data_IF_613777699810
#
_entry.id   IF_613777699810
#
_cell.length_a   1.000
_cell.length_b   1.000
_cell.length_c   1.000
_cell.angle_alpha   90.00
_cell.angle_beta   90.00
_cell.angle_gamma   90.00
#
_symmetry.space_group_name_H-M   'P 1'
#
loop_
_entity.id
_entity.type
_entity.pdbx_description
1 polymer ?
#
# COMPACT_ATOMS: atom_id res chain seq x y z
N UNK A 1 36.89 -10.66 18.88
CA UNK A 1 35.32 -11.48 18.26
C UNK A 1 35.33 -10.85 16.78
N UNK A 2 34.98 -11.26 15.66
CA UNK A 2 34.10 -10.66 14.31
C UNK A 2 32.49 -10.53 15.31
N UNK A 3 32.22 -9.36 15.35
CA UNK A 3 30.81 -8.61 15.43
C UNK A 3 30.21 -9.70 14.06
N UNK A 4 29.04 -10.51 14.99
CA UNK A 4 28.35 -11.26 13.47
C UNK A 4 27.53 -9.92 12.76
N UNK A 5 27.65 -10.38 11.51
CA UNK A 5 27.43 -9.77 10.42
C UNK A 5 26.00 -9.59 10.96
N UNK A 6 24.96 -7.97 11.20
CA UNK A 6 24.30 -7.91 11.43
C UNK A 6 23.27 -8.12 10.23
N UNK A 7 22.05 -9.57 10.60
CA UNK A 7 21.59 -9.95 9.06
C UNK A 7 20.20 -8.05 9.15
N UNK A 8 20.90 -8.04 7.93
CA UNK A 8 19.89 -6.46 7.33
C UNK A 8 18.66 -6.50 6.81
N UNK A 9 17.86 -6.11 8.00
CA UNK A 9 16.53 -6.08 7.52
C UNK A 9 15.97 -5.31 6.21
N UNK A 10 16.37 -4.97 5.76
CA UNK A 10 16.55 -3.95 4.67
C UNK A 10 16.36 -5.27 3.60
N UNK A 11 16.91 -6.26 3.41
CA UNK A 11 17.08 -7.03 2.52
C UNK A 11 16.38 -8.48 2.67
N UNK A 12 15.55 -8.57 4.33
CA UNK A 12 14.96 -9.56 4.13
C UNK A 12 13.43 -8.83 4.06
N UNK A 13 13.10 -7.59 3.87
CA UNK A 13 11.92 -7.07 3.28
C UNK A 13 12.28 -7.03 1.86
N UNK A 14 13.14 -6.48 1.43
CA UNK A 14 13.65 -6.50 -0.40
C UNK A 14 12.96 -8.01 -0.66
N UNK A 15 13.07 -9.10 -0.02
CA UNK A 15 13.05 -10.22 -0.63
C UNK A 15 11.50 -10.39 -0.54
N UNK A 16 11.01 -10.16 0.51
CA UNK A 16 9.62 -10.62 0.96
C UNK A 16 8.73 -9.83 -0.07
N UNK A 17 8.80 -8.43 -0.30
CA UNK A 17 8.88 -7.71 -1.37
C UNK A 17 8.45 -8.23 -2.97
N UNK A 18 9.73 -8.68 -3.49
CA UNK A 18 9.76 -9.32 -4.35
C UNK A 18 8.55 -10.81 -4.53
N UNK A 19 8.75 -11.62 -3.43
CA UNK A 19 7.84 -12.72 -3.79
C UNK A 19 6.25 -11.95 -3.43
N UNK A 20 5.91 -11.61 -2.90
CA UNK A 20 4.79 -10.76 -3.02
C UNK A 20 4.01 -10.44 -4.23
N UNK A 21 4.95 -9.85 -5.45
CA UNK A 21 4.58 -9.86 -6.77
C UNK A 21 4.52 -10.64 -7.45
N UNK A 22 5.91 -12.04 -7.60
CA UNK A 22 6.13 -13.14 -7.75
C UNK A 22 4.61 -13.90 -7.52
N UNK A 23 4.37 -14.05 -6.29
CA UNK A 23 3.43 -15.05 -6.15
C UNK A 23 1.54 -14.29 -5.82
N UNK A 24 1.60 -13.45 -6.35
CA UNK A 24 0.70 -12.26 -6.56
C UNK A 24 0.03 -12.21 -5.44
N UNK A 25 0.75 -11.81 -4.49
CA UNK A 25 -0.09 -12.13 -2.94
C UNK A 25 0.61 -12.49 -1.71
N UNK A 26 0.21 -13.07 -0.24
CA UNK A 26 0.49 -13.46 0.27
C UNK A 26 1.07 -15.10 0.67
N UNK A 27 1.29 -15.85 -0.52
CA UNK A 27 1.18 -17.07 -0.63
C UNK A 27 2.58 -17.71 -0.73
N UNK A 28 3.83 -16.57 -0.18
CA UNK A 28 4.94 -17.04 -0.15
C UNK A 28 5.25 -17.71 1.68
N UNK A 29 6.27 -18.41 1.78
CA UNK A 29 6.73 -19.05 3.01
C UNK A 29 7.87 -17.97 3.92
N UNK A 30 8.24 -18.18 5.21
CA UNK A 30 9.51 -18.15 5.54
C UNK A 30 10.55 -18.23 4.56
N UNK A 31 10.52 -19.57 4.46
CA UNK A 31 11.67 -20.55 4.09
C UNK A 31 11.69 -19.64 2.71
N UNK A 32 10.73 -19.46 1.44
CA UNK A 32 11.61 -18.66 0.75
C UNK A 32 12.06 -17.75 0.73
N UNK A 33 11.43 -16.68 1.98
CA UNK A 33 11.94 -15.17 2.19
C UNK A 33 13.74 -15.78 2.41
N UNK A 34 13.73 -16.48 3.60
CA UNK A 34 15.42 -16.82 3.98
C UNK A 34 16.07 -17.26 2.46
N UNK A 35 15.67 -18.04 1.80
CA UNK A 35 16.27 -18.39 0.21
C UNK A 35 16.34 -17.40 -0.36
N UNK A 36 15.26 -16.43 -0.68
CA UNK A 36 15.44 -15.28 -1.48
C UNK A 36 16.73 -14.39 -1.00
N UNK A 37 16.58 -13.60 0.07
CA UNK A 37 17.28 -12.96 0.94
C UNK A 37 18.91 -13.56 1.02
N UNK A 38 19.07 -14.97 0.81
CA UNK A 38 20.66 -15.81 1.33
C UNK A 38 20.96 -15.67 2.39
N UNK A 39 19.61 -16.26 3.87
CA UNK A 39 20.28 -16.39 5.01
C UNK A 39 19.92 -17.34 5.68
N UNK A 40 20.17 -17.96 6.43
CA UNK A 40 19.73 -18.95 7.13
C UNK A 40 18.06 -18.75 7.69
N UNK A 41 17.40 -20.12 7.55
CA UNK A 41 16.18 -20.10 8.23
C UNK A 41 16.24 -19.69 9.72
N UNK A 42 17.40 -19.54 10.84
CA UNK A 42 17.35 -19.27 12.32
C UNK A 42 17.96 -17.95 12.06
N UNK A 43 18.48 -17.64 11.10
CA UNK A 43 18.84 -15.87 10.95
C UNK A 43 17.74 -15.06 10.76
N UNK A 44 16.66 -15.82 9.81
CA UNK A 44 15.46 -15.31 9.55
C UNK A 44 14.82 -15.09 10.93
N UNK A 45 14.36 -16.33 11.25
CA UNK A 45 13.69 -16.08 12.55
C UNK A 45 14.10 -15.43 13.56
N UNK A 46 15.40 -15.58 13.69
CA UNK A 46 16.13 -14.23 14.73
C UNK A 46 15.56 -12.82 14.35
N UNK A 47 15.62 -12.27 13.41
CA UNK A 47 14.80 -11.12 12.58
C UNK A 47 13.18 -10.62 13.36
N UNK A 48 12.62 -12.15 12.61
CA UNK A 48 10.81 -11.94 12.10
C UNK A 48 10.65 -12.97 12.90
N UNK A 49 10.16 -13.19 13.73
CA UNK A 49 9.59 -14.73 14.46
C UNK A 49 8.90 -15.12 14.21
N UNK A 50 7.83 -14.08 13.28
CA UNK A 50 5.86 -15.08 12.79
C UNK A 50 6.33 -14.18 11.44
N UNK A 51 5.70 -14.74 10.32
CA UNK A 51 5.39 -14.29 8.94
C UNK A 51 4.28 -12.81 9.32
N UNK A 52 3.72 -12.20 10.39
CA UNK A 52 2.80 -12.09 10.43
C UNK A 52 3.67 -10.42 10.79
N UNK A 53 4.84 -10.65 11.73
CA UNK A 53 5.62 -9.36 12.30
C UNK A 53 6.40 -8.87 10.76
N UNK A 54 6.60 -9.63 9.86
CA UNK A 54 7.18 -9.46 8.56
C UNK A 54 6.45 -8.76 7.74
N UNK A 55 4.89 -8.83 7.64
CA UNK A 55 4.08 -8.29 6.75
C UNK A 55 3.84 -6.82 7.50
N UNK A 56 3.24 -6.88 8.85
CA UNK A 56 3.01 -5.45 9.24
C UNK A 56 4.66 -4.86 9.09
N UNK A 57 5.43 -5.09 9.03
CA UNK A 57 6.95 -4.15 8.60
C UNK A 57 6.80 -3.50 6.89
N UNK A 58 6.38 -5.09 6.34
CA UNK A 58 6.13 -4.52 4.82
C UNK A 58 4.97 -3.78 4.94
N UNK A 59 4.36 -3.91 4.96
CA UNK A 59 2.97 -2.70 4.97
C UNK A 59 3.31 -1.32 5.43
N UNK A 60 4.25 -1.02 6.16
CA UNK A 60 4.77 0.38 7.20
C UNK A 60 5.83 0.92 6.25
N UNK A 61 6.41 0.10 5.74
CA UNK A 61 7.35 0.69 4.48
C UNK A 61 6.70 0.64 3.72
N UNK A 62 5.43 0.43 3.26
CA UNK A 62 4.60 0.64 1.74
C UNK A 62 4.01 1.70 2.34
N UNK A 63 3.37 1.98 3.21
CA UNK A 63 2.59 3.01 3.72
C UNK A 63 3.56 4.59 3.78
N UNK A 64 4.73 4.40 4.37
CA UNK A 64 5.61 5.42 4.50
C UNK A 64 6.25 5.88 3.10
N UNK A 65 6.30 4.98 2.25
CA UNK A 65 6.43 5.37 0.49
C UNK A 65 5.23 5.83 0.32
N UNK A 66 4.03 5.58 0.41
CA UNK A 66 2.90 6.20 -0.53
C UNK A 66 2.46 7.70 0.19
N UNK A 67 2.83 7.79 1.49
CA UNK A 67 2.66 8.96 2.18
C UNK A 67 3.80 10.01 1.69
N UNK A 68 4.97 9.51 1.38
CA UNK A 68 6.11 10.67 1.22
C UNK A 68 5.24 11.07 -0.44
N UNK A 69 5.28 9.85 -0.97
CA UNK A 69 4.69 10.30 -2.51
C UNK A 69 3.22 10.98 -2.64
N UNK A 70 2.57 10.65 -1.71
CA UNK A 70 1.51 11.80 -2.09
C UNK A 70 1.95 13.23 -1.42
N UNK A 71 2.68 13.35 -0.05
CA UNK A 71 3.59 14.36 0.26
C UNK A 71 3.95 15.36 -0.90
N UNK A 72 4.64 14.55 -2.05
CA UNK A 72 5.03 15.33 -2.73
C UNK A 72 4.21 15.88 -4.38
N UNK A 73 3.11 16.10 -4.10
CA UNK A 73 1.79 15.76 -4.81
C UNK A 73 0.90 17.06 -4.15
N UNK A 74 1.50 17.09 -2.72
CA UNK A 74 0.79 18.43 -2.13
C UNK A 74 0.53 19.56 -2.16
N UNK A 75 -0.47 19.98 -2.89
CA UNK A 75 0.17 21.56 -3.19
C UNK A 75 -1.01 22.58 -3.02
N UNK A 76 -0.92 23.01 -1.82
CA UNK A 76 -1.59 23.92 -1.05
C UNK A 76 -1.90 23.33 0.68
N UNK A 77 -2.36 24.06 1.17
CA UNK A 77 -2.81 24.07 2.51
C UNK A 77 -4.42 23.73 2.80
N UNK A 78 -5.12 23.58 1.75
CA UNK A 78 -6.38 22.78 1.97
C UNK A 78 -6.37 21.61 2.53
N UNK A 79 -7.87 21.53 2.96
CA UNK A 79 -7.89 19.56 3.01
C UNK A 79 -8.15 18.77 1.84
N UNK A 80 -8.58 19.26 1.03
CA UNK A 80 -9.24 19.11 -0.22
C UNK A 80 -7.73 19.08 -0.89
N UNK A 81 -6.53 19.62 -1.00
CA UNK A 81 -5.67 19.60 -1.76
C UNK A 81 -4.56 18.21 -1.30
N UNK A 82 -4.71 17.72 -0.45
CA UNK A 82 -4.35 16.70 0.05
C UNK A 82 -5.10 15.26 0.01
N UNK A 83 -6.33 15.74 -0.40
CA UNK A 83 -7.26 14.50 -1.15
C UNK A 83 -6.86 14.51 -2.47
N UNK A 84 -6.68 15.38 -2.94
CA UNK A 84 -6.25 15.90 -4.33
C UNK A 84 -4.82 15.18 -4.69
N UNK A 85 -4.01 14.95 -4.23
CA UNK A 85 -2.51 14.18 -3.43
C UNK A 85 -2.59 13.21 -3.20
N UNK A 86 -3.47 12.82 -2.70
CA UNK A 86 -3.91 11.20 -2.23
C UNK A 86 -3.97 10.92 -4.22
N UNK A 87 -5.08 11.00 -4.96
CA UNK A 87 -5.55 10.33 -5.54
C UNK A 87 -4.29 10.77 -6.40
N UNK A 88 -3.63 11.27 -6.78
CA UNK A 88 -2.30 11.71 -8.00
C UNK A 88 -1.61 10.24 -7.36
N UNK A 89 -1.29 10.49 -5.99
CA UNK A 89 -0.58 9.71 -6.08
C UNK A 89 -0.76 7.79 -5.98
N UNK A 90 -1.79 7.97 -5.68
CA UNK A 90 -2.38 6.53 -6.28
C UNK A 90 -2.30 6.19 -7.36
N UNK A 91 -2.59 7.13 -8.35
CA UNK A 91 -2.64 6.70 -10.27
C UNK A 91 -1.01 6.66 -10.46
N UNK A 92 -0.20 7.44 -10.23
CA UNK A 92 1.54 7.75 -10.64
C UNK A 92 1.77 6.39 -10.13
N UNK A 93 1.46 5.86 -9.07
CA UNK A 93 2.23 4.04 -8.49
C UNK A 93 2.22 3.46 -9.58
N UNK A 94 3.31 2.71 -10.14
CA UNK A 94 3.19 1.85 -11.05
C UNK A 94 2.87 0.47 -10.26
N UNK A 95 1.99 -0.29 -10.93
CA UNK A 95 1.09 -1.56 -11.31
C UNK A 95 1.65 -2.47 -10.59
N UNK A 96 2.68 -2.84 -10.25
CA UNK A 96 3.58 -3.95 -9.16
C UNK A 96 3.58 -3.12 -7.93
N UNK A 97 3.64 -1.55 -7.26
CA UNK A 97 2.95 -1.25 -5.86
C UNK A 97 2.04 -1.57 -5.68
N UNK A 98 0.37 -1.20 -6.31
CA UNK A 98 -0.30 -1.56 -6.45
C UNK A 98 -1.16 -2.22 -6.20
N UNK A 99 -0.52 -3.73 -7.00
CA UNK A 99 -0.85 -4.97 -6.54
C UNK A 99 -0.11 -5.21 -5.58
N UNK A 100 0.94 -4.71 -4.69
CA UNK A 100 1.42 -5.54 -3.39
C UNK A 100 0.98 -4.80 -2.51
N UNK A 101 0.80 -3.61 -1.98
CA UNK A 101 -0.40 -2.42 -1.21
C UNK A 101 -1.74 -3.14 -1.12
N UNK A 102 -2.14 -3.32 -1.96
CA UNK A 102 -3.60 -3.79 -2.29
C UNK A 102 -3.31 -5.46 -1.32
N UNK A 103 -2.77 -6.23 -1.62
CA UNK A 103 -2.66 -7.67 -1.07
C UNK A 103 -2.23 -7.87 0.73
N UNK A 104 -1.40 -6.38 0.68
CA UNK A 104 -1.00 -6.08 2.35
C UNK A 104 -1.85 -5.43 2.70
N UNK A 105 -2.58 -4.66 2.71
CA UNK A 105 -4.27 -4.06 3.14
C UNK A 105 -5.41 -5.22 3.44
N UNK A 106 -5.04 -5.93 2.48
CA UNK A 106 -5.99 -7.27 2.54
C UNK A 106 -5.64 -7.93 3.63
N UNK A 107 -3.97 -8.69 3.84
CA UNK A 107 -3.90 -9.45 4.81
C UNK A 107 -3.82 -8.84 5.80
N UNK A 108 -3.90 -7.78 6.27
CA UNK A 108 -3.59 -7.12 7.84
C UNK A 108 -5.36 -6.80 7.97
N UNK A 109 -6.26 -6.76 7.39
CA UNK A 109 -7.85 -6.57 7.58
C UNK A 109 -7.92 -7.47 8.46
N UNK A 110 -7.43 -8.75 8.53
CA UNK A 110 -8.07 -10.41 9.55
C UNK A 110 -7.64 -10.19 10.84
N UNK A 111 -6.57 -9.18 11.08
CA UNK A 111 -6.03 -8.48 12.83
C UNK A 111 -6.58 -7.77 13.15
N UNK A 112 -7.43 -7.85 14.31
CA UNK A 112 -7.90 -6.46 15.06
C UNK A 112 -7.23 -5.61 15.01
N UNK A 113 -5.87 -5.52 15.43
CA UNK A 113 -5.58 -4.40 15.57
C UNK A 113 -4.25 -4.20 14.48
N UNK A 114 -4.61 -4.77 13.69
CA UNK A 114 -3.63 -4.43 11.59
C UNK A 114 -5.16 -3.47 11.10
N UNK A 115 -6.60 -4.05 11.61
CA UNK A 115 -7.41 -3.72 10.49
C UNK A 115 -7.97 -1.90 11.04
N UNK A 116 -7.63 -1.60 12.80
CA UNK A 116 -8.06 -0.41 13.27
C UNK A 116 -6.92 1.00 12.43
N UNK A 117 -5.79 0.14 12.06
CA UNK A 117 -5.22 1.04 11.65
C UNK A 117 -5.20 1.60 10.07
N UNK A 118 -5.47 0.46 9.36
CA UNK A 118 -6.48 0.55 8.23
C UNK A 118 -7.47 1.45 8.29
N UNK A 119 -8.49 1.01 9.08
CA UNK A 119 -9.53 1.67 9.32
C UNK A 119 -9.24 3.25 8.94
N UNK A 120 -8.25 3.63 10.70
CA UNK A 120 -7.92 4.99 10.54
C UNK A 120 -7.43 5.69 9.56
N UNK A 121 -6.43 5.28 8.88
CA UNK A 121 -6.00 5.40 7.56
C UNK A 121 -6.69 6.07 6.35
N UNK A 122 -7.82 5.58 6.05
CA UNK A 122 -8.96 5.69 5.72
C UNK A 122 -10.03 6.75 5.46
N UNK A 123 -9.80 6.46 6.62
CA UNK A 123 -10.89 7.69 8.08
C UNK A 123 -10.57 9.01 7.60
N UNK A 124 -9.45 9.18 7.88
CA UNK A 124 -8.31 10.51 8.11
C UNK A 124 -8.53 10.82 6.96
N UNK A 125 -8.32 10.43 5.16
CA UNK A 125 -8.47 11.04 4.06
C UNK A 125 -9.82 11.18 3.58
N UNK A 126 -10.59 10.44 4.09
CA UNK A 126 -11.95 10.42 4.13
C UNK A 126 -12.90 11.59 4.58
N UNK A 127 -12.33 11.89 5.49
CA UNK A 127 -12.45 13.50 6.66
C UNK A 127 -12.04 14.78 5.81
N UNK A 128 -10.69 14.32 4.78
CA UNK A 128 -10.63 15.83 3.98
C UNK A 128 -11.78 16.29 3.71
N UNK A 129 -12.13 15.70 2.63
CA UNK A 129 -13.29 16.23 2.17
C UNK A 129 -14.51 16.57 3.09
N UNK A 130 -15.17 17.72 2.94
CA UNK A 130 -16.58 18.53 3.39
C UNK A 130 -18.11 17.65 2.61
N UNK A 131 -18.77 16.80 3.38
CA UNK A 131 -19.86 16.43 2.87
C UNK A 131 -20.99 17.43 2.46
N UNK A 132 -20.80 18.57 3.19
CA UNK A 132 -22.48 19.28 3.24
C UNK A 132 -21.88 20.45 1.93
N UNK A 133 -20.85 20.49 0.83
CA UNK A 133 -20.27 21.21 0.02
C UNK A 133 -20.62 20.08 -1.12
N UNK A 134 -20.49 20.71 -2.66
CA UNK A 134 -20.77 19.99 -3.75
C UNK A 134 -19.28 19.61 -4.10
N UNK A 135 -18.35 20.20 -3.90
CA UNK A 135 -16.67 20.18 -4.14
C UNK A 135 -16.67 19.08 -2.90
N UNK A 136 -17.06 18.62 -1.73
CA UNK A 136 -15.88 17.35 -0.90
C UNK A 136 -17.13 16.27 -1.48
N UNK A 137 -18.19 16.40 -1.74
CA UNK A 137 -19.38 14.78 -2.34
C UNK A 137 -17.89 14.94 -3.52
N UNK A 138 -18.24 15.76 -4.49
CA UNK A 138 -17.43 15.18 -5.50
C UNK A 138 -15.66 14.40 -5.46
N UNK A 139 -15.60 15.28 -4.15
CA UNK A 139 -13.87 14.13 -3.84
C UNK A 139 -14.01 13.82 -3.39
N UNK A 140 -15.08 13.38 -2.26
CA UNK A 140 -15.46 12.04 -1.88
C UNK A 140 -15.58 10.83 -2.80
N UNK A 141 -16.47 10.80 -3.91
CA UNK A 141 -16.58 10.13 -5.04
C UNK A 141 -15.14 9.88 -5.60
N UNK A 142 -14.56 10.91 -6.02
CA UNK A 142 -13.66 10.61 -6.75
C UNK A 142 -12.48 9.69 -6.35
N UNK A 143 -12.54 9.57 -5.07
CA UNK A 143 -11.66 8.98 -3.79
C UNK A 143 -12.20 7.55 -3.54
N UNK A 144 -13.27 7.29 -3.61
CA UNK A 144 -13.78 6.05 -3.35
C UNK A 144 -13.64 5.13 -4.70
N UNK A 145 -13.99 6.38 -6.28
CA UNK A 145 -13.49 5.48 -7.77
C UNK A 145 -11.89 5.00 -7.72
N UNK A 146 -11.18 5.68 -7.01
CA UNK A 146 -9.58 5.46 -7.13
C UNK A 146 -9.37 4.30 -6.04
N UNK A 147 -10.16 4.31 -5.04
CA UNK A 147 -9.94 3.08 -4.09
C UNK A 147 -10.68 1.62 -4.19
N UNK A 148 -11.89 1.78 -5.09
CA UNK A 148 -12.43 0.90 -5.68
C UNK A 148 -11.71 -0.06 -6.88
N UNK A 149 -11.50 0.95 -7.65
CA UNK A 149 -10.23 0.58 -8.77
C UNK A 149 -9.19 -0.24 -8.60
N UNK A 150 -8.23 0.40 -7.60
CA UNK A 150 -7.08 0.39 -6.71
C UNK A 150 -7.35 -1.19 -6.11
N UNK A 151 -8.40 -1.61 -5.58
CA UNK A 151 -8.46 -2.62 -4.67
C UNK A 151 -8.96 -3.86 -5.84
N UNK A 152 -9.70 -3.57 -6.38
CA UNK A 152 -10.46 -4.37 -7.76
C UNK A 152 -9.28 -5.15 -8.41
N UNK A 153 -8.46 -4.28 -9.07
CA UNK A 153 -7.55 -4.66 -9.84
C UNK A 153 -6.20 -5.21 -9.04
N UNK A 154 -6.14 -4.30 -8.16
CA UNK A 154 -4.53 -4.88 -7.23
C UNK A 154 -4.58 -6.28 -6.38
N UNK A 155 -6.03 -7.14 -6.19
CA UNK A 155 -6.28 -8.19 -5.69
C UNK A 155 -6.94 -9.07 -6.62
N UNK A 156 -7.00 -8.55 -8.41
CA UNK A 156 -6.77 -9.58 -9.21
C UNK A 156 -8.69 -9.58 -9.45
N UNK A 157 -9.79 -8.74 -8.56
CA UNK A 157 -10.80 -9.20 -8.24
C UNK A 157 -11.59 -8.92 -9.95
N UNK A 158 -10.49 -8.27 -10.59
CA UNK A 158 -11.36 -7.54 -12.03
C UNK A 158 -10.19 -7.21 -12.83
N UNK A 159 -10.39 -7.56 -13.86
CA UNK A 159 -9.18 -7.31 -14.99
C UNK A 159 -9.38 -5.51 -15.11
N UNK A 160 -8.70 -4.61 -14.98
CA UNK A 160 -8.51 -3.06 -15.40
C UNK A 160 -7.26 -3.56 -16.37
N UNK A 161 -7.04 -2.89 -17.30
CA UNK A 161 -6.30 -2.10 -18.82
C UNK A 161 -5.57 -1.36 -17.92
N UNK A 162 -4.75 -0.54 -18.38
CA UNK A 162 -3.73 0.77 -18.19
C UNK A 162 -4.85 1.93 -19.18
N UNK A 163 -5.43 1.67 -19.44
CA UNK A 163 -6.29 2.74 -20.30
C UNK A 163 -7.72 3.09 -19.55
N UNK A 164 -7.96 2.09 -19.12
CA UNK A 164 -9.47 2.07 -18.15
C UNK A 164 -9.00 2.60 -16.98
N UNK A 165 -7.80 2.18 -16.28
CA UNK A 165 -7.05 3.16 -15.28
C UNK A 165 -7.23 4.12 -15.21
N UNK A 166 -6.68 4.63 -16.46
CA UNK A 166 -6.18 5.91 -16.70
C UNK A 166 -7.37 7.04 -16.82
N UNK A 167 -8.39 6.26 -18.13
CA UNK A 167 -10.29 6.92 -18.03
C UNK A 167 -10.10 7.40 -16.72
N UNK A 168 -10.26 6.22 -15.62
CA UNK A 168 -11.05 6.23 -13.92
C UNK A 168 -10.20 7.49 -13.51
N UNK A 169 -9.12 7.57 -13.59
CA UNK A 169 -8.46 8.71 -12.60
C UNK A 169 -8.36 9.69 -13.63
N UNK A 170 -8.56 9.94 -14.76
CA UNK A 170 -8.86 11.61 -15.20
C UNK A 170 -10.09 11.94 -15.25
N UNK A 171 -10.97 11.23 -14.63
CA UNK A 171 -12.32 11.66 -14.29
C UNK A 171 -12.15 12.09 -12.78
N UNK A 172 -11.71 11.21 -12.35
CA UNK A 172 -11.74 11.13 -11.07
C UNK A 172 -10.96 13.09 -10.54
N UNK A 173 -9.91 13.13 -11.30
CA UNK A 173 -8.91 14.67 -10.89
C UNK A 173 -9.77 15.83 -11.67
N UNK A 174 -11.03 15.55 -12.64
CA UNK A 174 -11.66 16.45 -12.80
C UNK A 174 -12.66 17.16 -12.25
N UNK A 175 -13.33 16.10 -11.09
CA UNK A 175 -14.43 15.76 -10.14
C UNK A 175 -13.81 16.83 -9.00
N UNK A 176 -12.66 17.26 -8.44
CA UNK A 176 -12.14 17.67 -7.45
C UNK A 176 -10.61 18.89 -7.99
#
# INVERSE_FOLDING_TARGET
MPRPKSIDKATILAAAEELITETRGLSFTMDMVAAKAGISKGGLTYTYPSKDGLVQDLLKRELSRFIAERESFTAGDQPVDRLRAHVRASAEQKHIFQTRAAHLMAALSHEAGNLERVQSFYREIFDLAEPSTPEGRRARQAFLAIEGLFLLRGLGLMQVSDDEWDDVFAQALECI
#
